data_IF_583937724396
#
_entry.id   IF_583937724396
#
_cell.length_a   1.000
_cell.length_b   1.000
_cell.length_c   1.000
_cell.angle_alpha   90.00
_cell.angle_beta   90.00
_cell.angle_gamma   90.00
#
_symmetry.space_group_name_H-M   'P 1'
#
loop_
_entity.id
_entity.type
_entity.pdbx_description
1 polymer ?
#
# COMPACT_ATOMS: atom_id res chain seq x y z
N UNK A 1 6.53 14.88 -16.09
CA UNK A 1 5.47 13.88 -16.90
C UNK A 1 4.17 13.66 -16.51
N UNK A 2 3.37 13.35 -17.80
CA UNK A 2 2.02 13.47 -17.51
C UNK A 2 1.31 12.46 -16.88
N UNK A 3 0.23 12.13 -16.29
CA UNK A 3 -0.50 10.41 -16.34
C UNK A 3 -2.01 11.27 -16.79
N UNK A 4 -2.19 10.83 -18.02
CA UNK A 4 -3.70 10.68 -18.26
C UNK A 4 -4.87 9.31 -17.50
N UNK A 5 -6.04 10.10 -16.67
CA UNK A 5 -7.05 9.73 -16.08
C UNK A 5 -7.75 8.29 -16.63
N UNK A 6 -7.50 6.77 -17.16
CA UNK A 6 -8.40 6.13 -18.12
C UNK A 6 -9.63 5.67 -17.22
N UNK A 7 -9.92 5.33 -16.09
CA UNK A 7 -10.89 5.31 -15.40
C UNK A 7 -10.29 4.57 -14.01
N UNK A 8 -11.72 5.33 -13.15
CA UNK A 8 -11.70 5.28 -11.59
C UNK A 8 -12.20 3.86 -11.07
N UNK A 9 -11.82 2.84 -9.85
CA UNK A 9 -12.50 2.01 -10.10
C UNK A 9 -12.72 2.18 -8.26
N UNK A 10 -14.00 1.78 -7.42
CA UNK A 10 -14.15 1.38 -6.02
C UNK A 10 -13.75 0.54 -5.84
N UNK A 11 -12.63 0.76 -4.69
CA UNK A 11 -12.30 -0.80 -3.83
C UNK A 11 -12.92 -1.26 -2.75
N UNK A 12 -13.68 0.54 -1.72
CA UNK A 12 -14.19 -0.04 -0.56
C UNK A 12 -14.92 1.19 -0.61
N UNK A 13 -15.88 1.22 0.16
CA UNK A 13 -16.81 2.19 0.48
C UNK A 13 -16.04 3.60 0.46
N UNK A 14 -15.18 3.77 1.11
CA UNK A 14 -14.52 5.18 1.49
C UNK A 14 -13.22 5.10 0.38
N UNK A 15 -12.81 4.34 -0.20
CA UNK A 15 -11.83 3.88 -0.78
C UNK A 15 -12.05 3.98 -2.65
N UNK A 16 -11.20 4.91 -3.50
CA UNK A 16 -11.04 4.71 -4.80
C UNK A 16 -9.30 4.19 -5.47
N UNK A 17 -9.36 3.70 -6.32
CA UNK A 17 -8.29 3.70 -7.47
C UNK A 17 -8.75 4.38 -8.62
N UNK A 18 -7.45 5.32 -8.72
CA UNK A 18 -7.49 5.99 -10.28
C UNK A 18 -6.42 5.11 -11.01
N UNK A 19 -6.85 5.05 -12.39
CA UNK A 19 -5.94 4.32 -13.30
C UNK A 19 -5.76 5.43 -14.49
N UNK A 20 -4.25 5.69 -14.17
CA UNK A 20 -3.72 6.50 -15.35
C UNK A 20 -2.64 5.95 -16.25
N UNK A 21 -2.63 6.12 -17.51
CA UNK A 21 -1.54 5.66 -18.64
C UNK A 21 -0.73 6.78 -18.55
N UNK A 22 0.64 6.78 -18.56
CA UNK A 22 1.39 7.29 -18.74
C UNK A 22 1.96 7.99 -19.93
N UNK A 23 2.13 9.07 -20.55
CA UNK A 23 2.24 10.04 -21.80
C UNK A 23 3.66 9.01 -22.67
N UNK A 24 4.55 8.57 -21.75
CA UNK A 24 5.83 7.69 -21.95
C UNK A 24 6.10 6.72 -20.99
N UNK A 25 6.85 5.66 -21.57
CA UNK A 25 7.08 4.38 -20.77
C UNK A 25 7.94 5.02 -19.24
N UNK A 26 7.01 4.36 -17.90
CA UNK A 26 7.22 4.75 -16.54
C UNK A 26 8.53 3.50 -16.16
N UNK A 27 9.27 3.32 -15.75
CA UNK A 27 10.00 2.01 -15.40
C UNK A 27 9.86 2.73 -13.15
N UNK A 28 9.45 1.40 -12.62
CA UNK A 28 9.21 1.56 -11.51
C UNK A 28 9.25 0.03 -10.61
N UNK A 29 9.66 0.14 -9.19
CA UNK A 29 9.85 -0.82 -8.73
C UNK A 29 8.46 -1.01 -7.76
N UNK A 30 8.19 -2.42 -7.56
CA UNK A 30 6.69 -2.78 -6.59
C UNK A 30 7.19 -1.63 -5.12
N UNK A 31 6.40 -1.03 -4.90
CA UNK A 31 6.46 -0.72 -3.63
C UNK A 31 7.22 1.03 -3.55
N UNK A 32 7.36 1.30 -5.00
CA UNK A 32 7.85 2.39 -4.88
C UNK A 32 6.22 3.54 -4.88
N UNK A 33 6.92 5.02 -4.78
CA UNK A 33 5.69 6.03 -4.80
C UNK A 33 6.46 6.70 -5.50
N UNK A 34 5.21 7.73 -6.13
CA UNK A 34 5.05 8.68 -7.33
C UNK A 34 4.67 10.06 -6.46
N UNK A 35 5.44 11.32 -6.69
CA UNK A 35 5.07 12.39 -6.43
C UNK A 35 4.16 12.82 -7.40
N UNK A 36 3.20 13.60 -7.09
CA UNK A 36 1.78 13.41 -8.01
C UNK A 36 1.33 14.87 -7.97
N UNK A 37 1.13 16.33 -8.84
CA UNK A 37 1.38 17.41 -9.30
C UNK A 37 -0.68 17.86 -9.28
N UNK A 38 -1.39 17.85 -8.65
CA UNK A 38 -2.63 18.34 -9.62
C UNK A 38 -3.02 19.86 -8.98
N UNK A 39 -2.92 20.35 -10.59
CA UNK A 39 -3.06 21.94 -9.53
C UNK A 39 -5.13 22.15 -9.77
N UNK A 40 -5.20 22.87 -8.81
CA UNK A 40 -6.33 23.30 -8.25
C UNK A 40 -6.91 24.19 -7.35
N UNK A 41 -8.17 25.13 -7.49
CA UNK A 41 -8.10 26.33 -6.61
C UNK A 41 -8.15 25.92 -5.06
N UNK A 42 -7.76 26.94 -4.48
CA UNK A 42 -7.32 26.71 -3.02
C UNK A 42 -6.95 25.51 -2.63
N UNK A 43 -5.51 25.57 -2.94
CA UNK A 43 -4.72 24.12 -2.30
C UNK A 43 -4.47 24.90 -0.65
N UNK A 44 -4.55 23.63 0.30
CA UNK A 44 -4.38 23.56 1.51
C UNK A 44 -2.91 24.10 1.69
N UNK A 45 -2.27 24.00 3.34
CA UNK A 45 -1.16 24.02 4.10
C UNK A 45 -0.22 23.20 3.34
N UNK A 46 -0.15 21.96 3.09
CA UNK A 46 0.16 21.22 2.46
C UNK A 46 0.51 21.51 0.52
N UNK A 47 0.32 22.24 -0.23
CA UNK A 47 -0.16 22.88 -1.78
C UNK A 47 -0.80 22.01 -2.67
N UNK A 48 -0.41 21.75 -3.73
CA UNK A 48 -0.73 20.88 -4.88
C UNK A 48 -0.08 19.69 -5.31
N UNK A 49 0.98 19.10 -4.07
CA UNK A 49 1.52 18.34 -4.18
C UNK A 49 1.65 17.01 -3.36
N UNK A 50 1.29 15.66 -3.79
CA UNK A 50 1.51 14.84 -2.50
C UNK A 50 1.88 13.46 -3.12
N UNK A 51 2.35 12.68 -2.08
CA UNK A 51 3.18 11.50 -2.34
C UNK A 51 2.32 9.90 -2.13
N UNK A 52 2.28 9.28 -3.15
CA UNK A 52 1.46 7.94 -2.92
C UNK A 52 2.05 6.83 -3.74
N UNK A 53 2.08 5.65 -2.57
CA UNK A 53 2.68 4.01 -3.24
C UNK A 53 2.06 3.85 -4.59
N UNK A 54 2.63 3.63 -5.61
CA UNK A 54 2.01 3.45 -7.04
C UNK A 54 1.79 1.78 -6.58
N UNK A 55 0.27 1.84 -6.70
CA UNK A 55 -0.56 0.26 -6.29
C UNK A 55 -0.91 -0.68 -7.54
N UNK A 56 -0.41 -0.23 -8.76
CA UNK A 56 -0.20 -1.29 -9.41
C UNK A 56 1.04 -2.18 -9.62
N UNK A 57 1.46 -3.41 -10.22
CA UNK A 57 2.88 -3.38 -10.12
C UNK A 57 3.30 -2.88 -11.90
N UNK A 58 4.48 -3.19 -11.79
CA UNK A 58 5.39 -3.00 -13.16
C UNK A 58 4.79 -3.65 -14.60
N UNK A 59 4.52 -4.58 -14.33
CA UNK A 59 3.96 -5.34 -15.66
C UNK A 59 2.33 -5.17 -15.72
N UNK A 60 1.43 -4.27 -14.80
CA UNK A 60 0.49 -3.97 -15.32
C UNK A 60 0.56 -2.69 -16.32
N UNK A 61 1.48 -1.60 -16.88
CA UNK A 61 2.14 -0.92 -17.50
C UNK A 61 1.01 0.44 -17.53
N UNK A 62 0.49 0.54 -16.15
CA UNK A 62 -0.53 1.65 -15.66
C UNK A 62 -0.28 1.64 -14.77
N UNK A 63 -0.26 3.24 -14.03
CA UNK A 63 -0.46 3.83 -12.60
C UNK A 63 -1.54 3.90 -11.79
N UNK A 64 -1.56 3.43 -11.01
CA UNK A 64 -2.77 3.24 -10.17
C UNK A 64 -2.47 4.23 -8.62
N UNK A 65 -3.04 5.07 -8.60
CA UNK A 65 -2.90 5.86 -7.42
C UNK A 65 -4.44 5.22 -6.87
N UNK A 66 -4.18 4.74 -4.98
CA UNK A 66 -5.28 4.04 -4.43
C UNK A 66 -5.39 5.39 -3.31
N UNK A 67 -6.62 5.84 -2.84
CA UNK A 67 -6.32 6.78 -1.86
C UNK A 67 -8.00 6.32 -0.86
N UNK A 68 -8.20 6.71 0.52
CA UNK A 68 -9.39 6.66 1.38
C UNK A 68 -9.66 8.14 1.23
N UNK A 69 -10.86 8.49 0.93
CA UNK A 69 -11.87 9.97 1.01
C UNK A 69 -12.36 9.88 2.56
N UNK A 70 -12.16 10.53 3.25
CA UNK A 70 -12.61 11.27 4.31
C UNK A 70 -13.12 12.64 4.60
N UNK A 71 -14.29 12.37 5.03
CA UNK A 71 -15.03 14.07 4.94
C UNK A 71 -14.54 15.35 5.14
N UNK A 72 -13.12 15.05 5.96
CA UNK A 72 -12.46 16.71 6.16
C UNK A 72 -11.68 16.00 5.35
N UNK A 73 -11.15 15.35 3.71
CA UNK A 73 -10.04 15.31 3.40
C UNK A 73 -9.26 16.61 2.86
N UNK A 74 -8.41 16.43 2.52
CA UNK A 74 -7.52 18.10 1.88
C UNK A 74 -7.54 18.20 0.42
N UNK A 75 -7.49 19.15 0.42
CA UNK A 75 -7.62 19.48 -1.29
C UNK A 75 -7.06 19.03 -2.03
N UNK A 76 -5.98 18.45 -2.60
CA UNK A 76 -5.56 17.70 -3.56
C UNK A 76 -6.56 16.55 -3.85
N UNK A 77 -7.22 16.13 -2.64
CA UNK A 77 -8.14 14.92 -2.48
C UNK A 77 -9.59 15.28 -2.96
N UNK A 78 -10.22 16.55 -2.90
CA UNK A 78 -11.05 17.15 -3.08
C UNK A 78 -11.42 17.33 -4.52
N UNK A 79 -9.95 17.62 -5.14
CA UNK A 79 -9.39 17.85 -6.63
C UNK A 79 -9.56 16.27 -7.37
N UNK A 80 -9.03 15.44 -6.57
CA UNK A 80 -8.53 13.72 -7.24
C UNK A 80 -10.00 13.46 -7.68
N UNK A 81 -11.12 14.20 -6.44
CA UNK A 81 -12.58 13.84 -6.79
C UNK A 81 -13.02 13.96 -8.15
N UNK A 82 -12.76 14.95 -8.52
CA UNK A 82 -13.36 15.50 -9.44
C UNK A 82 -12.93 15.35 -10.90
N UNK A 83 -12.00 14.63 -10.67
CA UNK A 83 -11.38 14.23 -12.34
C UNK A 83 -12.40 13.19 -12.91
N UNK A 84 -12.17 13.50 -14.16
CA UNK A 84 -13.14 12.17 -15.29
C UNK A 84 -11.69 11.69 -16.02
N UNK A 85 -12.69 10.66 -16.67
CA UNK A 85 -11.51 10.06 -18.11
C UNK A 85 -11.00 10.82 -19.09
N UNK A 86 -9.88 10.74 -19.11
CA UNK A 86 -9.31 12.01 -20.31
C UNK A 86 -8.69 13.11 -19.57
N UNK A 87 -9.33 12.94 -17.96
CA UNK A 87 -8.39 14.63 -17.39
C UNK A 87 -6.62 14.14 -17.27
N UNK A 88 -5.72 14.87 -16.90
CA UNK A 88 -4.42 14.72 -16.97
C UNK A 88 -4.00 14.98 -15.37
N UNK A 89 -3.20 14.23 -14.84
CA UNK A 89 -2.45 15.06 -13.25
C UNK A 89 -0.75 14.69 -13.77
N UNK A 90 0.22 15.94 -13.58
CA UNK A 90 1.37 15.62 -13.38
C UNK A 90 2.06 14.79 -12.22
N UNK A 91 3.08 13.87 -12.80
CA UNK A 91 3.84 12.97 -11.71
C UNK A 91 5.75 13.87 -11.83
N UNK A 92 6.22 13.91 -11.10
CA UNK A 92 7.50 14.74 -10.85
C UNK A 92 8.56 12.94 -10.99
N UNK A 93 8.70 12.88 -10.09
CA UNK A 93 10.00 11.74 -9.33
C UNK A 93 9.25 10.62 -8.52
N UNK A 94 9.80 8.94 -9.29
CA UNK A 94 9.61 8.20 -8.41
C UNK A 94 10.76 7.95 -6.85
N UNK A 95 10.19 7.42 -6.45
CA UNK A 95 10.91 7.23 -5.00
C UNK A 95 10.93 6.08 -4.11
N UNK A 96 11.17 6.23 -2.76
CA UNK A 96 10.94 5.27 -2.02
C UNK A 96 11.64 4.03 -2.11
N UNK A 97 11.99 3.16 -0.67
CA UNK A 97 12.93 2.26 -0.64
C UNK A 97 12.38 0.92 -0.24
N UNK A 98 10.82 1.19 -0.08
CA UNK A 98 10.10 0.34 0.59
C UNK A 98 9.91 -1.06 -0.91
N UNK A 99 10.81 -1.90 -1.35
CA UNK A 99 10.94 -2.51 -2.18
C UNK A 99 11.14 -4.09 -1.47
N UNK A 100 11.31 -4.59 -2.58
CA UNK A 100 11.21 -6.61 -1.87
C UNK A 100 12.79 -6.53 -1.85
N UNK A 101 13.12 -7.44 -0.55
CA UNK A 101 14.27 -7.62 -0.95
C UNK A 101 14.57 -9.26 -1.63
N UNK A 102 14.92 -9.09 -2.84
CA UNK A 102 15.79 -10.48 -3.01
C UNK A 102 16.36 -11.49 -2.82
N UNK A 103 17.15 -11.12 -1.73
CA UNK A 103 18.27 -12.24 -1.30
C UNK A 103 17.02 -12.61 -0.12
N UNK A 104 16.19 -12.18 0.13
CA UNK A 104 15.10 -12.88 1.43
C UNK A 104 13.92 -14.03 0.71
N UNK A 105 13.67 -15.12 1.13
CA UNK A 105 12.51 -15.94 0.73
C UNK A 105 11.77 -16.28 1.97
N UNK A 106 10.96 -15.14 2.24
CA UNK A 106 10.24 -15.29 3.52
C UNK A 106 10.08 -13.92 4.22
N UNK A 107 8.51 -13.50 3.98
CA UNK A 107 8.00 -12.17 4.70
C UNK A 107 6.60 -12.21 5.24
N UNK A 108 7.36 -11.24 6.15
CA UNK A 108 5.87 -10.75 6.98
C UNK A 108 5.49 -9.42 6.30
N UNK A 109 4.27 -9.49 6.18
CA UNK A 109 3.09 -8.04 5.55
C UNK A 109 2.77 -7.50 6.53
N UNK A 110 2.62 -6.57 7.06
CA UNK A 110 1.48 -6.07 7.97
C UNK A 110 1.06 -4.52 7.12
N UNK A 111 -0.07 -4.72 7.03
CA UNK A 111 -0.99 -3.69 6.17
C UNK A 111 -1.88 -3.29 7.04
N UNK A 112 -2.47 -1.64 7.10
CA UNK A 112 -3.22 -0.74 8.27
C UNK A 112 -3.94 -0.45 6.98
N UNK A 113 -5.39 -0.58 6.44
CA UNK A 113 -6.04 0.04 5.90
C UNK A 113 -5.80 -0.14 4.20
N UNK A 114 -5.43 2.05 3.91
CA UNK A 114 -5.15 2.20 2.96
C UNK A 114 -3.37 1.72 2.49
N UNK A 115 -2.91 1.27 3.82
CA UNK A 115 -1.40 0.96 3.59
C UNK A 115 -1.34 -0.78 2.65
N UNK A 116 -2.00 -0.86 2.58
CA UNK A 116 -2.07 -2.58 2.05
C UNK A 116 -1.97 -2.14 -0.03
N UNK A 117 -1.88 -0.58 -0.68
CA UNK A 117 -0.92 -0.32 -1.47
C UNK A 117 0.25 -1.23 -2.43
N UNK A 118 1.30 -0.64 -1.60
CA UNK A 118 2.35 -1.08 -2.19
C UNK A 118 2.61 -2.52 -1.79
N UNK A 119 1.59 -2.88 -1.29
CA UNK A 119 2.07 -4.97 -0.93
C UNK A 119 0.80 -5.41 -2.47
N UNK A 120 0.04 -4.52 -2.55
CA UNK A 120 -0.83 -5.06 -4.19
C UNK A 120 0.57 -4.95 -5.29
N UNK A 121 1.31 -4.09 -5.15
CA UNK A 121 1.96 -4.42 -6.10
C UNK A 121 2.85 -5.39 -5.99
N UNK A 122 3.61 -5.39 -4.94
CA UNK A 122 4.66 -6.21 -4.59
C UNK A 122 3.81 -7.56 -4.72
N UNK A 123 3.45 -7.80 -4.16
CA UNK A 123 2.66 -9.37 -4.44
C UNK A 123 2.13 -9.69 -6.29
N UNK A 124 2.00 -9.01 -6.92
CA UNK A 124 1.08 -8.89 -7.70
C UNK A 124 2.61 -9.00 -8.99
N UNK A 125 3.86 -8.54 -8.53
CA UNK A 125 5.06 -8.10 -9.54
C UNK A 125 5.66 -9.51 -9.06
N UNK A 126 5.65 -10.39 -7.31
CA UNK A 126 6.33 -11.70 -7.31
C UNK A 126 5.47 -12.67 -8.44
N UNK A 127 4.36 -12.51 -8.37
CA UNK A 127 3.98 -13.96 -8.88
C UNK A 127 3.91 -14.05 -10.56
N UNK A 128 4.00 -12.54 -11.14
CA UNK A 128 4.47 -12.30 -12.57
C UNK A 128 5.50 -12.87 -12.57
N UNK A 129 6.50 -12.47 -11.63
CA UNK A 129 8.11 -12.96 -11.95
C UNK A 129 8.45 -14.51 -11.43
N UNK A 130 7.23 -15.12 -11.40
CA UNK A 130 7.01 -16.49 -10.74
C UNK A 130 8.36 -16.54 -9.23
N UNK A 131 8.33 -15.65 -8.72
CA UNK A 131 8.97 -15.41 -7.44
C UNK A 131 8.00 -16.10 -6.36
N UNK A 132 8.65 -17.17 -5.72
CA UNK A 132 8.08 -18.30 -4.68
C UNK A 132 6.81 -17.12 -3.56
N UNK A 133 5.86 -17.01 -3.58
CA UNK A 133 5.15 -16.34 -2.46
C UNK A 133 4.85 -16.54 -0.96
N UNK A 134 5.83 -17.26 -0.78
CA UNK A 134 6.53 -17.32 1.14
C UNK A 134 5.87 -16.15 1.96
N UNK A 135 4.72 -15.72 1.84
CA UNK A 135 4.34 -14.17 2.27
C UNK A 135 3.28 -14.51 3.47
N UNK A 136 3.55 -13.70 4.97
CA UNK A 136 2.28 -13.88 5.81
C UNK A 136 1.72 -12.67 5.50
N UNK A 137 0.76 -12.24 5.25
CA UNK A 137 0.01 -11.12 5.34
C UNK A 137 -0.72 -10.93 6.10
N UNK A 138 -0.58 -9.52 7.77
CA UNK A 138 -1.79 -9.65 8.53
C UNK A 138 -2.36 -8.37 8.22
N UNK A 139 -3.84 -8.01 7.74
CA UNK A 139 -4.39 -6.81 7.19
C UNK A 139 -5.59 -6.50 7.95
N UNK A 140 -4.84 -5.05 8.71
CA UNK A 140 -5.98 -4.33 9.48
C UNK A 140 -6.75 -3.90 8.65
N UNK A 141 -8.36 -3.01 9.51
CA UNK A 141 -8.74 -2.41 8.88
C UNK A 141 -10.34 -1.93 10.01
N UNK A 142 -10.90 -1.13 10.16
CA UNK A 142 -11.55 -0.75 10.86
C UNK A 142 -13.05 -1.34 10.74
N UNK A 143 -13.48 -1.89 9.76
CA UNK A 143 -14.31 -2.60 9.30
C UNK A 143 -14.05 -3.74 8.02
N UNK A 144 -15.04 -4.41 7.46
CA UNK A 144 -14.79 -5.70 6.54
C UNK A 144 -14.87 -5.59 5.17
N UNK A 145 -14.78 -3.93 4.95
CA UNK A 145 -14.32 -3.55 3.82
C UNK A 145 -13.24 -3.59 3.58
N UNK A 146 -12.28 -4.84 2.95
CA UNK A 146 -10.82 -4.08 2.80
C UNK A 146 -11.00 -4.00 1.44
N UNK A 147 -10.01 -2.92 1.06
CA UNK A 147 -9.81 -2.64 -0.35
C UNK A 147 -9.07 -4.08 -1.31
N UNK A 148 -9.06 -4.30 -2.27
CA UNK A 148 -8.72 -5.68 -3.15
C UNK A 148 -8.55 -6.58 -2.43
N UNK A 149 -9.44 -7.27 -1.30
CA UNK A 149 -10.06 -8.47 -0.75
C UNK A 149 -10.06 -9.50 -2.01
N UNK A 150 -10.90 -9.64 -3.02
CA UNK A 150 -11.32 -10.46 -3.96
C UNK A 150 -9.87 -10.53 -4.48
N UNK A 151 -9.15 -10.10 -4.82
CA UNK A 151 -7.71 -10.08 -5.46
C UNK A 151 -7.32 -11.09 -4.70
N UNK A 152 -7.32 -10.57 -3.37
CA UNK A 152 -5.80 -10.66 -2.10
C UNK A 152 -6.08 -12.45 -2.19
N UNK A 153 -7.57 -12.64 -2.03
CA UNK A 153 -8.22 -13.83 -1.75
C UNK A 153 -8.00 -14.94 -3.15
N UNK A 154 -8.51 -14.85 -4.19
CA UNK A 154 -7.58 -15.12 -5.57
C UNK A 154 -6.31 -15.13 -5.73
N UNK A 155 -5.54 -15.01 -5.21
CA UNK A 155 -3.99 -14.83 -5.03
C UNK A 155 -4.22 -16.18 -3.84
N UNK A 156 -4.29 -16.13 -3.02
CA UNK A 156 -3.97 -17.46 -1.89
C UNK A 156 -4.49 -18.44 -2.54
N UNK A 157 -5.80 -18.70 -2.87
CA UNK A 157 -5.95 -19.73 -3.84
C UNK A 157 -4.78 -20.38 -4.52
N UNK A 158 -4.46 -19.43 -5.55
CA UNK A 158 -3.17 -19.77 -6.25
C UNK A 158 -2.37 -20.16 -5.95
N UNK A 159 -1.62 -19.42 -4.41
CA UNK A 159 -0.90 -20.00 -3.90
C UNK A 159 -0.30 -20.09 -2.67
N UNK A 160 -0.37 -21.54 -2.27
CA UNK A 160 -0.56 -22.80 -0.91
C UNK A 160 0.21 -21.89 -0.01
N UNK A 161 2.03 -21.45 -0.25
CA UNK A 161 2.78 -20.34 0.68
C UNK A 161 2.22 -19.19 1.36
N UNK A 162 1.43 -18.41 0.26
CA UNK A 162 0.90 -17.24 0.85
C UNK A 162 -0.61 -17.11 1.81
N UNK A 163 -0.20 -16.82 3.34
CA UNK A 163 -1.31 -17.11 3.99
C UNK A 163 -1.59 -15.14 4.07
N UNK A 164 -2.86 -14.87 4.57
CA UNK A 164 -3.39 -13.73 4.83
C UNK A 164 -4.48 -13.60 5.68
N UNK A 165 -4.47 -13.07 6.87
CA UNK A 165 -5.63 -13.06 8.14
C UNK A 165 -5.82 -11.65 8.33
N UNK A 166 -7.43 -11.33 7.88
CA UNK A 166 -8.05 -10.21 8.33
C UNK A 166 -8.77 -9.85 9.54
N UNK A 167 -7.81 -8.44 10.14
CA UNK A 167 -7.96 -8.64 11.22
C UNK A 167 -9.16 -7.11 11.10
N UNK A 168 -10.15 -7.24 11.78
CA UNK A 168 -11.43 -5.94 12.36
C UNK A 168 -11.01 -5.35 13.74
N UNK A 169 -11.08 -4.15 13.59
CA UNK A 169 -11.36 -3.73 14.84
C UNK A 169 -12.70 -3.84 15.69
N UNK A 170 -12.66 -4.23 16.98
CA UNK A 170 -11.86 -3.52 17.58
C UNK A 170 -10.59 -4.66 17.79
N UNK A 171 -10.36 -5.47 17.54
CA UNK A 171 -8.95 -6.26 17.25
C UNK A 171 -7.61 -5.69 16.39
N UNK A 172 -6.53 -5.88 17.32
CA UNK A 172 -5.09 -5.19 16.61
C UNK A 172 -4.16 -6.17 16.58
N UNK A 173 -3.73 -5.64 15.65
CA UNK A 173 -2.37 -6.43 15.20
C UNK A 173 -1.03 -5.87 16.40
N UNK A 174 -0.74 -6.89 16.98
CA UNK A 174 -0.18 -6.25 18.35
C UNK A 174 1.50 -7.77 18.47
N UNK A 175 1.78 -7.18 19.92
CA UNK A 175 2.73 -8.53 20.54
C UNK A 175 2.08 -9.79 20.92
N UNK A 176 0.58 -9.83 21.14
CA UNK A 176 0.22 -11.01 21.30
C UNK A 176 -0.42 -11.76 20.59
N UNK A 177 -0.73 -10.59 19.25
CA UNK A 177 -1.48 -11.49 18.34
C UNK A 177 -0.51 -11.84 16.70
N UNK A 178 0.62 -11.13 16.76
CA UNK A 178 1.89 -11.43 15.89
C UNK A 178 1.80 -12.81 16.18
N UNK A 179 2.74 -13.71 16.99
CA UNK A 179 2.75 -15.06 17.19
C UNK A 179 2.10 -15.43 16.90
N UNK A 180 0.80 -15.64 16.81
CA UNK A 180 -0.33 -16.85 16.19
C UNK A 180 -0.24 -17.01 14.98
N UNK A 181 -0.09 -15.95 14.24
CA UNK A 181 0.19 -15.84 12.62
C UNK A 181 1.62 -16.28 12.80
N UNK A 182 2.46 -15.92 12.93
CA UNK A 182 3.99 -15.79 12.60
C UNK A 182 4.87 -16.64 13.69
N UNK A 183 5.01 -17.98 13.20
CA UNK A 183 5.75 -19.10 13.96
C UNK A 183 6.91 -19.16 13.92
N UNK A 184 7.34 -18.72 12.67
CA UNK A 184 9.04 -18.21 12.67
C UNK A 184 9.22 -16.69 12.88
N UNK A 185 9.80 -16.13 13.21
CA UNK A 185 10.25 -14.61 13.85
C UNK A 185 11.66 -14.23 13.84
N UNK A 186 12.23 -15.29 13.33
CA UNK A 186 13.87 -15.41 12.87
C UNK A 186 14.11 -15.18 11.32
N UNK A 187 13.87 -15.53 10.62
CA UNK A 187 14.07 -15.67 8.94
C UNK A 187 12.88 -14.68 8.55
N UNK A 188 11.83 -14.44 8.67
CA UNK A 188 11.25 -13.46 7.80
C UNK A 188 11.52 -11.60 7.69
N UNK A 189 11.85 -10.96 6.94
CA UNK A 189 11.56 -9.83 6.79
C UNK A 189 10.08 -9.28 7.13
N UNK A 190 9.97 -8.35 7.73
CA UNK A 190 9.03 -7.65 8.23
C UNK A 190 8.56 -6.04 7.49
N UNK A 191 7.76 -6.31 6.43
CA UNK A 191 7.47 -5.02 6.26
C UNK A 191 5.79 -4.57 6.62
N UNK A 192 6.25 -2.99 6.94
CA UNK A 192 4.48 -2.71 7.72
C UNK A 192 4.51 -1.41 7.04
N UNK A 193 3.31 -1.10 6.39
CA UNK A 193 2.70 -0.11 5.52
C UNK A 193 1.34 0.49 6.48
N UNK A 194 1.26 1.82 6.49
CA UNK A 194 -0.35 2.29 7.17
C UNK A 194 -0.08 3.71 7.69
N UNK A 195 -1.16 4.06 8.36
CA UNK A 195 -1.16 5.21 8.98
C UNK A 195 0.33 5.06 10.04
N UNK A 196 0.95 6.31 10.68
CA UNK A 196 2.30 6.67 11.13
C UNK A 196 2.27 6.21 12.52
N UNK A 197 1.13 6.50 13.21
CA UNK A 197 0.84 5.58 14.78
C UNK A 197 0.93 4.20 14.85
N UNK A 198 0.25 3.62 13.79
CA UNK A 198 0.52 2.33 13.70
C UNK A 198 1.54 1.81 13.49
N UNK A 199 2.40 2.04 12.32
CA UNK A 199 3.46 1.79 11.57
C UNK A 199 4.77 1.85 12.92
N UNK A 200 5.11 2.90 13.94
CA UNK A 200 5.59 3.63 14.69
C UNK A 200 5.43 2.09 15.87
N UNK A 201 4.47 1.91 16.22
CA UNK A 201 3.83 0.95 17.36
C UNK A 201 4.52 -0.44 17.02
N UNK A 202 4.14 -0.67 15.75
CA UNK A 202 4.47 -2.05 15.47
C UNK A 202 5.92 -1.96 15.26
N UNK A 203 6.35 -1.26 14.92
CA UNK A 203 8.15 -1.10 15.01
C UNK A 203 8.63 -1.44 16.49
N UNK A 204 8.02 -0.86 16.92
CA UNK A 204 8.21 -1.17 18.57
C UNK A 204 8.08 -2.54 19.27
N UNK A 205 7.15 -2.81 18.75
CA UNK A 205 6.25 -4.10 18.82
C UNK A 205 6.98 -5.51 18.25
N UNK A 206 7.64 -5.20 17.25
CA UNK A 206 8.49 -6.22 16.21
C UNK A 206 10.23 -6.36 17.19
N UNK A 207 10.46 -5.13 17.45
CA UNK A 207 11.87 -5.03 18.35
C UNK A 207 11.85 -5.69 19.68
N UNK A 208 10.46 -5.45 20.07
CA UNK A 208 10.34 -6.26 20.99
C UNK A 208 10.33 -7.53 21.50
N UNK A 209 9.76 -8.02 20.38
CA UNK A 209 9.49 -9.43 20.22
C UNK A 209 10.80 -10.24 19.44
N UNK A 210 11.98 -9.12 19.72
CA UNK A 210 13.15 -10.07 18.67
C UNK A 210 13.58 -10.04 17.37
N UNK A 211 13.01 -9.29 16.47
CA UNK A 211 13.30 -9.00 15.39
C UNK A 211 14.16 -7.70 15.23
N UNK A 212 14.96 -7.93 14.47
CA UNK A 212 16.66 -7.38 14.49
C UNK A 212 15.61 -5.92 13.55
N UNK A 213 16.95 -4.87 13.81
CA UNK A 213 16.01 -3.77 12.41
C UNK A 213 16.33 -3.57 11.37
N UNK A 214 17.29 -4.52 10.42
CA UNK A 214 17.40 -4.94 9.69
C UNK A 214 16.67 -5.30 8.76
N UNK A 215 15.55 -6.53 9.80
CA UNK A 215 14.71 -7.16 8.94
C UNK A 215 13.19 -6.41 8.96
N UNK A 216 13.04 -5.42 9.80
CA UNK A 216 11.94 -4.10 9.97
C UNK A 216 12.10 -3.26 8.62
N UNK A 217 11.34 -3.33 7.82
CA UNK A 217 10.90 -2.32 6.44
C UNK A 217 9.46 -1.09 6.88
N UNK A 218 9.74 -0.15 6.87
CA UNK A 218 8.52 0.76 7.26
C UNK A 218 8.23 1.43 5.78
N UNK A 219 6.61 2.12 6.03
CA UNK A 219 6.38 2.53 5.25
C UNK A 219 4.86 3.51 5.59
N UNK A 220 5.15 5.05 5.70
CA UNK A 220 3.73 5.20 6.51
C UNK A 220 2.86 6.42 5.96
N UNK A 221 2.07 6.64 5.86
CA UNK A 221 1.21 8.10 5.38
C UNK A 221 0.70 9.13 6.72
N UNK A 222 1.39 10.00 6.30
CA UNK A 222 1.32 11.48 7.36
C UNK A 222 -0.11 11.95 6.63
N UNK A 223 -0.49 12.17 8.13
CA UNK A 223 -2.18 12.66 7.99
C UNK A 223 -3.02 11.86 8.27
N UNK A 224 -3.04 10.30 8.23
CA UNK A 224 -3.92 9.24 8.30
C UNK A 224 -4.18 9.24 10.24
N UNK A 225 -5.25 9.52 10.48
CA UNK A 225 -5.45 9.38 11.97
C UNK A 225 -5.85 7.44 12.10
N UNK A 226 -5.38 6.74 13.31
CA UNK A 226 -5.84 5.26 13.33
C UNK A 226 -6.54 5.34 14.36
N UNK A 227 -7.98 4.50 14.25
CA UNK A 227 -8.64 4.91 15.82
C UNK A 227 -8.38 4.06 16.42
#
# INVERSE_FOLDING_TARGET
MKLTLRTIKQEASDIFSYIFMPERSLRWQAGQYLHYILNHPKPDDRGMERYFSIASAPHEKQVMLTTRFAPKGSSFKKALKTLKAGDEIEVHEKGGDFVLDHRRKTFVFIAGGIGITPFRAILLDMERNRNPLNVQLLYANRDNDFPYRKELDALKKRHTKFGIDYVVSPNRIDEKTIPKFVHDMDKPVFYVSGPEPMVESLDKTLKKLGVSKQRIKNDFFPGYHWP
#
